data_IF_283252029351
#
_entry.id   IF_283252029351
#
_cell.length_a   1.000
_cell.length_b   1.000
_cell.length_c   1.000
_cell.angle_alpha   90.00
_cell.angle_beta   90.00
_cell.angle_gamma   90.00
#
_symmetry.space_group_name_H-M   'P 1'
#
loop_
_entity.id
_entity.type
_entity.pdbx_description
1 polymer ?
#
# COMPACT_ATOMS: atom_id res chain seq x y z
N UNK A 1 8.84 -63.09 -37.61
CA UNK A 1 9.64 -62.16 -37.61
C UNK A 1 9.49 -60.80 -37.97
N UNK A 2 8.63 -59.85 -37.42
CA UNK A 2 8.77 -59.79 -35.39
C UNK A 2 7.97 -57.92 -35.70
N UNK A 3 6.52 -58.50 -35.00
CA UNK A 3 5.84 -57.62 -34.53
C UNK A 3 6.96 -56.30 -33.50
N UNK A 4 7.21 -55.45 -34.24
CA UNK A 4 8.16 -54.19 -33.83
C UNK A 4 7.14 -53.36 -32.39
N UNK A 5 6.47 -54.36 -31.05
CA UNK A 5 6.01 -53.11 -30.41
C UNK A 5 6.54 -51.67 -29.87
N UNK A 6 5.97 -50.85 -30.45
CA UNK A 6 6.54 -49.20 -29.84
C UNK A 6 5.59 -49.50 -28.45
N UNK A 7 6.03 -49.67 -27.41
CA UNK A 7 5.94 -49.35 -26.45
C UNK A 7 6.22 -47.58 -26.13
N UNK A 8 5.41 -47.04 -26.78
CA UNK A 8 5.51 -45.63 -26.51
C UNK A 8 4.82 -45.62 -25.12
N UNK A 9 5.36 -46.09 -24.05
CA UNK A 9 4.80 -45.50 -22.53
C UNK A 9 4.45 -44.54 -22.54
N UNK A 10 3.24 -44.70 -21.98
CA UNK A 10 2.24 -43.45 -21.37
C UNK A 10 3.15 -41.85 -21.21
N UNK A 11 3.43 -40.75 -22.08
CA UNK A 11 4.19 -39.94 -21.76
C UNK A 11 3.13 -39.35 -20.98
N UNK A 12 2.24 -39.22 -19.86
CA UNK A 12 1.70 -38.54 -18.63
C UNK A 12 2.05 -37.23 -18.85
N UNK A 13 1.18 -36.58 -20.30
CA UNK A 13 1.54 -35.14 -20.13
C UNK A 13 1.00 -34.34 -18.33
N UNK A 14 2.11 -34.27 -17.98
CA UNK A 14 1.68 -34.04 -16.74
C UNK A 14 1.04 -32.47 -16.94
N UNK A 15 -0.30 -31.87 -17.26
CA UNK A 15 -0.80 -30.81 -17.22
C UNK A 15 -1.11 -30.47 -15.83
N UNK A 16 0.07 -29.82 -15.48
CA UNK A 16 0.01 -29.40 -14.01
C UNK A 16 -0.89 -28.47 -13.78
N UNK A 17 -2.18 -29.00 -13.34
CA UNK A 17 -3.76 -28.18 -13.23
C UNK A 17 -3.68 -27.48 -11.83
N UNK A 18 -3.03 -26.77 -12.17
CA UNK A 18 -2.50 -25.86 -10.18
C UNK A 18 -3.76 -25.80 -10.26
N UNK A 19 -4.56 -27.02 -9.10
CA UNK A 19 -5.89 -26.57 -8.53
C UNK A 19 -5.34 -25.77 -6.97
N UNK A 20 -6.59 -24.89 -7.38
CA UNK A 20 -6.52 -23.93 -6.12
C UNK A 20 -5.57 -23.21 -5.56
N UNK A 21 -4.57 -22.50 -6.47
CA UNK A 21 -4.08 -20.80 -5.97
C UNK A 21 -4.95 -19.88 -6.63
N UNK A 22 -5.28 -19.38 -5.15
CA UNK A 22 -6.48 -17.85 -5.58
C UNK A 22 -5.66 -17.52 -6.73
N UNK A 23 -5.91 -16.75 -8.04
CA UNK A 23 -5.43 -16.31 -8.82
C UNK A 23 -4.63 -14.79 -8.58
N UNK A 24 -3.55 -15.42 -8.91
CA UNK A 24 -2.62 -14.04 -7.47
C UNK A 24 -2.98 -12.62 -8.39
N UNK A 25 -3.35 -11.59 -6.97
CA UNK A 25 -3.68 -10.37 -7.81
C UNK A 25 -2.56 -9.72 -7.95
N UNK A 26 -2.65 -9.81 -9.20
CA UNK A 26 -2.06 -8.86 -10.05
C UNK A 26 -1.67 -7.55 -9.68
N UNK A 27 -0.69 -7.36 -8.67
CA UNK A 27 -0.67 -6.11 -8.53
C UNK A 27 0.49 -6.02 -9.54
N UNK A 28 0.27 -4.11 -9.66
CA UNK A 28 1.21 -3.82 -10.93
C UNK A 28 1.75 -2.16 -10.53
N UNK A 29 2.97 -2.07 -10.41
CA UNK A 29 3.13 -0.41 -9.90
C UNK A 29 4.18 0.27 -10.71
N UNK A 30 3.68 1.73 -10.79
CA UNK A 30 4.49 2.43 -11.91
C UNK A 30 5.03 3.22 -10.79
N UNK A 31 6.81 3.71 -11.28
CA UNK A 31 7.52 4.78 -10.55
C UNK A 31 7.66 6.10 -11.50
N UNK A 32 8.16 7.37 -10.68
CA UNK A 32 8.69 8.48 -11.22
C UNK A 32 10.08 8.37 -11.45
N UNK A 33 10.82 9.49 -11.61
CA UNK A 33 12.19 8.75 -12.19
C UNK A 33 12.58 9.36 -10.77
N UNK A 34 12.04 9.59 -9.11
CA UNK A 34 12.96 9.63 -8.35
C UNK A 34 12.41 8.36 -7.76
N UNK A 35 12.02 7.40 -8.00
CA UNK A 35 11.75 5.98 -7.76
C UNK A 35 10.43 5.84 -7.04
N UNK A 36 9.74 7.35 -6.78
CA UNK A 36 8.69 7.00 -5.55
C UNK A 36 6.96 6.63 -7.05
N UNK A 37 6.17 5.42 -6.19
CA UNK A 37 5.04 4.56 -7.06
C UNK A 37 4.36 6.18 -7.42
N UNK A 38 3.75 6.22 -8.39
CA UNK A 38 2.90 7.23 -9.08
C UNK A 38 1.46 6.31 -9.81
N UNK A 39 1.75 5.27 -9.34
CA UNK A 39 0.37 4.29 -9.71
C UNK A 39 0.60 3.07 -9.14
N UNK A 40 -0.50 2.35 -8.29
CA UNK A 40 -0.87 1.17 -8.19
C UNK A 40 -1.77 0.64 -9.15
N UNK A 41 -1.92 -0.61 -9.92
CA UNK A 41 -3.12 -1.47 -10.12
C UNK A 41 -3.48 -3.15 -9.54
N UNK A 42 -4.37 -2.73 -9.85
CA UNK A 42 -4.81 -4.39 -8.79
C UNK A 42 -6.32 -5.07 -9.02
N UNK A 43 -6.28 -6.33 -9.07
CA UNK A 43 -7.34 -7.11 -9.75
C UNK A 43 -6.90 -7.57 -11.08
N UNK A 44 -7.61 -8.17 -11.80
CA UNK A 44 -7.65 -8.68 -13.62
C UNK A 44 -8.60 -8.50 -14.31
N UNK A 45 -8.07 -7.93 -15.82
CA UNK A 45 -8.82 -7.58 -16.77
C UNK A 45 -10.32 -8.63 -16.43
N UNK A 46 -11.55 -7.87 -16.79
CA UNK A 46 -11.68 -6.29 -16.78
C UNK A 46 -11.74 -5.29 -15.72
N UNK A 47 -11.64 -6.40 -14.07
CA UNK A 47 -12.04 -5.55 -13.14
C UNK A 47 -10.97 -4.80 -12.13
N UNK A 48 -9.79 -4.41 -12.87
CA UNK A 48 -9.28 -3.92 -12.41
C UNK A 48 -9.05 -2.56 -11.80
N UNK A 49 -8.61 -1.99 -10.54
CA UNK A 49 -8.48 -0.99 -9.77
C UNK A 49 -7.31 -0.30 -9.85
N UNK A 50 -7.32 1.40 -10.20
CA UNK A 50 -5.82 1.90 -10.51
C UNK A 50 -6.23 2.93 -8.79
N UNK A 51 -5.36 3.35 -8.10
CA UNK A 51 -5.10 4.10 -7.15
C UNK A 51 -3.81 4.96 -7.67
N UNK A 52 -3.55 6.28 -7.85
CA UNK A 52 -2.60 7.29 -8.19
C UNK A 52 -2.45 7.91 -7.20
N UNK A 53 -1.05 8.11 -7.11
CA UNK A 53 -0.09 8.97 -5.98
C UNK A 53 0.46 10.03 -6.19
N UNK A 54 0.27 11.27 -5.61
CA UNK A 54 0.58 12.52 -5.96
C UNK A 54 1.28 13.13 -5.10
N UNK A 55 2.98 13.71 -5.27
CA UNK A 55 3.98 14.43 -4.33
C UNK A 55 3.86 15.35 -4.49
N UNK A 56 4.25 16.41 -3.28
CA UNK A 56 4.68 17.17 -3.81
C UNK A 56 6.74 17.64 -4.12
N UNK A 57 6.86 18.87 -3.99
CA UNK A 57 8.25 18.73 -4.52
C UNK A 57 9.32 18.46 -3.43
N UNK A 58 8.94 18.11 -2.45
CA UNK A 58 9.97 17.89 -0.90
C UNK A 58 9.76 16.23 -1.16
N UNK A 59 8.72 15.19 -1.76
CA UNK A 59 8.72 14.21 -1.95
C UNK A 59 7.82 13.67 -0.85
N UNK A 60 6.85 14.33 -0.61
CA UNK A 60 5.98 13.85 0.21
C UNK A 60 4.67 13.67 -0.20
N UNK A 61 4.12 12.81 0.28
CA UNK A 61 2.61 12.12 -0.59
C UNK A 61 1.48 12.89 -0.12
N UNK A 62 1.18 13.78 -0.82
CA UNK A 62 0.00 14.57 -0.36
C UNK A 62 -1.78 14.28 -0.85
N UNK A 63 -1.76 13.19 -1.89
CA UNK A 63 -3.07 12.98 -2.48
C UNK A 63 -3.00 11.43 -2.88
N UNK A 64 -4.15 10.67 -2.53
CA UNK A 64 -4.11 9.24 -3.49
C UNK A 64 -5.39 10.09 -3.94
N UNK A 65 -5.75 9.14 -5.45
CA UNK A 65 -7.20 9.45 -6.22
C UNK A 65 -6.95 8.03 -7.00
N UNK A 66 -8.29 7.88 -6.76
CA UNK A 66 -9.11 6.72 -7.91
C UNK A 66 -9.35 6.35 -9.48
N UNK A 67 -9.26 5.57 -9.50
CA UNK A 67 -9.55 5.19 -11.08
C UNK A 67 -9.94 6.30 -12.24
N UNK A 68 -10.96 7.01 -11.70
CA UNK A 68 -11.37 8.02 -12.09
C UNK A 68 -10.83 9.75 -12.00
N UNK A 69 -9.90 9.69 -11.10
CA UNK A 69 -9.01 10.82 -10.80
C UNK A 69 -9.66 11.88 -9.67
N UNK A 70 -10.76 10.69 -9.11
CA UNK A 70 -11.19 11.66 -7.87
C UNK A 70 -10.58 11.25 -6.63
N UNK A 71 -10.39 12.17 -5.85
CA UNK A 71 -9.61 12.52 -4.34
C UNK A 71 -10.08 10.94 -3.46
N UNK A 72 -9.10 10.49 -3.01
CA UNK A 72 -9.55 8.79 -2.06
C UNK A 72 -9.05 9.47 -0.58
N UNK A 73 -7.79 10.05 -0.32
CA UNK A 73 -7.22 10.58 0.75
C UNK A 73 -6.63 12.18 0.42
N UNK A 74 -6.52 12.65 1.01
CA UNK A 74 -5.30 13.94 1.07
C UNK A 74 -4.52 14.26 2.14
N UNK A 75 -3.28 14.47 2.06
CA UNK A 75 -2.24 14.53 3.08
C UNK A 75 -2.23 16.03 3.71
N UNK A 76 -2.27 16.83 4.59
CA UNK A 76 -1.79 17.89 5.51
C UNK A 76 -0.38 17.74 5.81
N UNK A 77 0.81 18.60 5.25
CA UNK A 77 1.56 18.86 5.85
C UNK A 77 2.38 20.26 6.70
N UNK A 78 2.94 20.45 7.57
CA UNK A 78 3.16 21.49 7.73
C UNK A 78 5.14 21.67 8.49
N UNK A 79 5.68 21.93 7.80
CA UNK A 79 7.13 22.52 8.00
C UNK A 79 7.43 20.97 7.73
N UNK A 80 6.90 20.33 7.11
CA UNK A 80 7.17 18.31 6.86
C UNK A 80 6.70 17.57 7.73
N UNK A 81 6.09 18.07 8.85
CA UNK A 81 5.38 17.08 9.60
C UNK A 81 3.91 16.85 9.33
N UNK A 82 3.60 15.78 9.31
CA UNK A 82 1.78 15.46 8.83
C UNK A 82 1.23 15.99 9.88
N UNK A 83 -0.12 17.06 9.36
CA UNK A 83 -0.96 17.29 10.84
C UNK A 83 -2.22 17.03 10.88
N UNK A 84 -2.63 16.57 9.15
CA UNK A 84 -3.94 15.60 8.99
C UNK A 84 -4.10 15.03 7.83
N UNK A 85 -4.98 13.82 8.33
CA UNK A 85 -5.30 13.47 6.54
C UNK A 85 -7.10 13.42 6.59
N UNK A 86 -6.98 13.32 5.23
CA UNK A 86 -8.75 13.74 5.12
C UNK A 86 -9.02 12.88 4.00
N UNK A 87 -10.00 11.63 4.49
CA UNK A 87 -10.22 10.83 3.55
C UNK A 87 -11.91 11.37 3.09
N UNK A 88 -11.88 10.76 2.24
CA UNK A 88 -13.54 10.83 1.23
C UNK A 88 -13.11 12.16 -0.07
N UNK A 89 -14.08 11.70 -0.71
CA UNK A 89 -14.31 13.09 -1.83
C UNK A 89 -15.25 14.58 -1.83
N UNK A 90 -14.82 14.94 -1.18
CA UNK A 90 -15.60 16.55 -0.57
C UNK A 90 -17.15 16.15 -0.26
N UNK A 91 -17.56 15.01 -0.62
CA UNK A 91 -19.20 15.00 -0.19
C UNK A 91 -19.41 14.64 1.15
N UNK A 92 -18.56 13.27 1.41
CA UNK A 92 -18.53 12.72 2.95
C UNK A 92 -16.98 12.74 3.11
N UNK A 93 -16.70 13.66 4.60
CA UNK A 93 -15.04 13.38 4.60
C UNK A 93 -14.75 13.21 5.91
N UNK A 94 -14.02 12.15 6.12
CA UNK A 94 -13.40 11.95 7.84
C UNK A 94 -12.24 12.90 7.81
N UNK A 95 -11.95 13.61 8.70
CA UNK A 95 -10.62 14.23 9.17
C UNK A 95 -10.02 13.71 10.58
N UNK A 96 -8.61 13.16 10.22
CA UNK A 96 -7.86 12.82 11.06
C UNK A 96 -6.65 13.93 11.55
N UNK A 97 -6.72 14.81 12.46
CA UNK A 97 -5.66 15.79 13.51
C UNK A 97 -4.58 14.29 13.77
N UNK A 98 -3.44 14.57 13.44
CA UNK A 98 -1.99 13.94 13.87
C UNK A 98 -1.45 14.55 14.71
N UNK A 99 -1.40 14.03 15.35
CA UNK A 99 -0.66 14.43 17.00
C UNK A 99 1.23 13.47 16.85
N UNK A 100 2.11 14.23 16.85
CA UNK A 100 3.59 13.95 16.20
C UNK A 100 4.04 14.64 17.98
N UNK A 101 5.58 14.16 17.62
CA UNK A 101 5.94 14.50 19.10
C UNK A 101 7.52 15.24 18.36
N UNK A 102 7.93 15.41 19.59
CA UNK A 102 8.97 16.48 19.03
C UNK A 102 10.19 15.79 18.20
N UNK A 103 10.34 14.93 17.50
CA UNK A 103 10.55 14.07 16.52
C UNK A 103 9.91 13.71 15.56
N UNK A 104 8.84 14.50 15.44
CA UNK A 104 7.55 14.46 14.21
C UNK A 104 7.11 12.89 14.09
N UNK A 105 7.27 12.19 14.76
CA UNK A 105 6.86 10.56 15.03
C UNK A 105 5.50 11.15 15.19
N UNK A 106 3.88 10.51 14.45
CA UNK A 106 2.76 10.25 14.97
C UNK A 106 2.89 9.46 16.34
N UNK A 107 1.98 9.86 17.23
CA UNK A 107 1.74 9.16 18.40
C UNK A 107 -0.04 9.09 18.74
N UNK A 108 -0.63 9.82 18.07
CA UNK A 108 -1.78 9.66 17.99
C UNK A 108 -2.88 10.23 17.13
N UNK A 109 -3.84 10.00 16.14
CA UNK A 109 -5.06 10.61 15.41
C UNK A 109 -6.05 10.62 16.02
N UNK A 110 -6.86 11.91 16.02
CA UNK A 110 -7.85 12.04 16.30
C UNK A 110 -8.81 12.54 15.33
N UNK A 111 -10.04 12.08 15.34
CA UNK A 111 -10.85 12.21 14.33
C UNK A 111 -11.39 13.55 14.46
N UNK A 112 -12.70 13.96 13.43
CA UNK A 112 -13.77 14.77 13.20
C UNK A 112 -14.79 14.99 14.65
N UNK A 113 -14.83 13.92 15.11
CA UNK A 113 -15.54 13.79 16.35
C UNK A 113 -15.40 13.88 17.48
N UNK A 114 -13.52 14.12 17.65
CA UNK A 114 -12.62 14.29 18.96
C UNK A 114 -12.53 13.15 19.22
N UNK A 115 -12.58 11.90 19.04
CA UNK A 115 -12.42 10.87 19.29
C UNK A 115 -10.97 10.75 19.24
N UNK A 116 -10.12 10.08 20.24
CA UNK A 116 -8.48 10.21 19.42
C UNK A 116 -7.96 8.54 19.74
N UNK A 117 -7.65 7.98 18.70
CA UNK A 117 -6.53 6.13 18.63
C UNK A 117 -5.63 6.81 19.01
N UNK A 118 -4.64 6.23 20.02
CA UNK A 118 -3.65 6.27 20.38
C UNK A 118 -2.35 5.12 19.84
N UNK A 119 -1.76 5.80 18.71
CA UNK A 119 -0.67 4.72 18.35
C UNK A 119 0.53 3.95 19.22
N UNK A 120 0.17 3.16 19.80
CA UNK A 120 1.37 2.41 20.44
C UNK A 120 2.57 2.43 20.05
N UNK A 121 3.98 3.55 20.18
CA UNK A 121 4.93 3.50 19.58
C UNK A 121 5.57 2.11 20.25
N UNK A 122 6.20 1.36 19.35
CA UNK A 122 7.46 0.44 20.69
C UNK A 122 8.55 1.68 21.31
N UNK A 123 8.40 1.72 22.40
CA UNK A 123 9.38 2.54 23.10
C UNK A 123 10.60 2.46 22.19
N UNK A 124 11.65 2.64 22.19
CA UNK A 124 13.42 2.45 21.81
C UNK A 124 13.59 2.88 23.04
N UNK A 125 13.89 1.15 23.65
CA UNK A 125 14.71 1.12 25.07
C UNK A 125 16.33 1.90 24.73
N UNK A 126 16.68 3.20 25.42
CA UNK A 126 18.05 3.63 25.34
C UNK A 126 19.05 2.80 26.21
N UNK A 127 19.55 1.17 25.90
CA UNK A 127 20.64 0.88 26.71
C UNK A 127 21.85 1.51 27.08
N UNK A 128 21.46 2.47 28.19
CA UNK A 128 22.37 2.55 29.27
C UNK A 128 23.68 1.78 29.41
N UNK A 129 24.01 1.03 28.32
CA UNK A 129 25.53 -0.16 28.76
C UNK A 129 26.43 1.25 30.19
N UNK A 130 25.92 1.34 31.31
CA UNK A 130 26.83 1.77 32.19
C UNK A 130 27.88 0.72 32.40
N UNK A 131 28.95 0.75 31.66
CA UNK A 131 30.54 0.26 32.07
C UNK A 131 30.60 0.26 33.30
N UNK A 132 30.48 -0.61 34.21
CA UNK A 132 31.45 -0.59 35.65
C UNK A 132 32.70 -2.04 35.52
#
# INVERSE_FOLDING_TARGET
MSEDDADTGDVATIQATFLNEPDPVAASFTYNHLGQRVSKTTGTSPNEVTTYFIYDEKGNLISELDTNGNTLTDYIYLEGQRIAIVEGNGSTEDIYFTMNDHLGQTYALTNNDGTSSTIVLPSVSLNRELIA
#
